data_IF_963125711524
#
_entry.id   IF_963125711524
#
_cell.length_a   1.000
_cell.length_b   1.000
_cell.length_c   1.000
_cell.angle_alpha   90.00
_cell.angle_beta   90.00
_cell.angle_gamma   90.00
#
_symmetry.space_group_name_H-M   'P 1'
#
loop_
_entity.id
_entity.type
_entity.pdbx_description
1 polymer ?
#
# COMPACT_ATOMS: atom_id res chain seq x y z
N UNK A 1 60.35 5.90 2.94
CA UNK A 1 60.44 5.60 1.82
C UNK A 1 58.34 5.70 1.57
N UNK A 2 58.21 6.86 1.13
CA UNK A 2 56.78 7.05 1.23
C UNK A 2 56.24 7.41 -0.68
N UNK A 3 55.97 6.19 -1.20
CA UNK A 3 55.19 6.68 -2.08
C UNK A 3 53.94 7.39 -1.96
N UNK A 4 54.37 8.75 -2.53
CA UNK A 4 53.04 9.37 -3.16
C UNK A 4 52.33 9.69 -4.69
N UNK A 5 51.46 8.34 -4.85
CA UNK A 5 51.18 7.99 -6.02
C UNK A 5 49.26 8.23 -5.78
N UNK A 6 48.90 9.00 -6.09
CA UNK A 6 46.89 8.89 -6.63
C UNK A 6 46.35 7.52 -7.27
N UNK A 7 45.93 7.00 -6.98
CA UNK A 7 45.06 5.82 -8.15
C UNK A 7 43.60 6.78 -8.72
N UNK A 8 43.67 6.78 -9.72
CA UNK A 8 42.66 6.79 -10.71
C UNK A 8 42.76 5.65 -11.33
N UNK A 9 40.87 5.03 -11.21
CA UNK A 9 40.04 4.57 -12.11
C UNK A 9 39.66 5.06 -13.22
N UNK A 10 39.58 4.31 -14.04
CA UNK A 10 38.63 4.89 -15.15
C UNK A 10 38.10 3.56 -16.18
N UNK A 11 36.94 3.01 -15.81
CA UNK A 11 36.08 2.10 -16.58
C UNK A 11 36.57 0.81 -15.98
N UNK A 12 35.98 -0.29 -16.28
CA UNK A 12 36.09 -1.57 -15.65
C UNK A 12 37.60 -2.33 -16.30
N UNK A 13 39.14 -1.83 -16.26
CA UNK A 13 40.41 -2.62 -16.64
C UNK A 13 41.25 -1.76 -16.68
N UNK A 14 41.48 -0.69 -16.43
CA UNK A 14 42.66 0.11 -16.42
C UNK A 14 43.08 0.90 -15.47
N UNK A 15 43.87 1.15 -14.66
CA UNK A 15 44.53 1.58 -13.43
C UNK A 15 45.60 2.57 -13.96
N UNK A 16 45.73 3.85 -14.32
CA UNK A 16 46.84 5.09 -14.21
C UNK A 16 47.56 5.27 -13.35
N UNK A 17 48.65 4.57 -12.91
CA UNK A 17 49.12 5.68 -11.58
C UNK A 17 49.61 7.29 -12.17
N UNK A 18 49.17 8.14 -11.88
CA UNK A 18 49.37 9.70 -11.92
C UNK A 18 50.13 10.32 -10.30
N UNK A 19 51.48 10.97 -11.09
CA UNK A 19 52.14 11.51 -9.65
C UNK A 19 51.24 12.78 -9.30
N UNK A 20 51.38 13.12 -7.70
CA UNK A 20 50.44 14.00 -7.62
C UNK A 20 50.40 15.88 -7.70
N UNK A 21 51.30 16.05 -8.69
CA UNK A 21 51.89 17.48 -9.17
C UNK A 21 51.61 17.42 -11.14
N UNK A 22 50.50 17.42 -11.16
CA UNK A 22 50.25 17.84 -12.61
C UNK A 22 49.16 19.43 -12.53
N UNK A 23 49.85 19.94 -13.37
CA UNK A 23 49.08 21.24 -13.65
C UNK A 23 47.33 21.13 -14.52
N UNK A 24 46.37 21.86 -14.52
CA UNK A 24 45.12 21.51 -14.82
C UNK A 24 45.26 21.79 -16.49
N UNK A 25 46.03 22.24 -17.40
CA UNK A 25 46.40 21.93 -18.40
C UNK A 25 46.56 20.34 -19.35
N UNK A 26 47.77 19.43 -17.63
CA UNK A 26 48.18 18.77 -18.44
C UNK A 26 47.13 17.61 -18.25
N UNK A 27 46.13 17.53 -16.58
CA UNK A 27 45.16 16.83 -16.64
C UNK A 27 44.13 17.03 -18.15
N UNK A 28 43.77 18.12 -18.49
CA UNK A 28 43.02 18.66 -19.79
C UNK A 28 43.27 17.83 -20.82
N UNK A 29 45.12 18.18 -20.98
CA UNK A 29 46.12 17.16 -22.13
C UNK A 29 45.63 15.79 -22.15
N UNK A 30 45.80 15.30 -20.78
CA UNK A 30 45.44 13.75 -20.60
C UNK A 30 43.87 13.28 -20.62
N UNK A 31 43.57 13.59 -20.33
CA UNK A 31 41.67 13.62 -20.72
C UNK A 31 41.20 13.86 -21.91
N UNK A 32 41.87 14.76 -22.91
CA UNK A 32 41.59 15.25 -24.44
C UNK A 32 42.69 13.99 -24.69
N UNK A 33 43.51 13.35 -24.67
CA UNK A 33 44.55 12.09 -25.14
C UNK A 33 43.71 10.88 -24.72
N UNK A 34 42.73 10.63 -23.82
CA UNK A 34 41.96 9.33 -23.29
C UNK A 34 40.38 9.61 -24.33
N UNK A 35 40.11 10.72 -24.47
CA UNK A 35 38.58 11.01 -24.97
C UNK A 35 39.31 10.64 -26.53
N UNK A 36 40.47 11.23 -27.39
CA UNK A 36 40.78 10.73 -28.49
C UNK A 36 41.29 9.21 -28.72
N UNK A 37 41.55 8.71 -28.04
CA UNK A 37 41.37 6.98 -28.02
C UNK A 37 40.63 5.67 -28.01
N UNK A 38 39.27 6.79 -28.32
CA UNK A 38 38.13 5.55 -28.26
C UNK A 38 38.20 5.71 -29.63
N UNK A 39 38.34 3.64 -29.69
CA UNK A 39 38.16 3.31 -31.59
C UNK A 39 36.88 3.96 -32.41
N UNK A 40 37.19 4.63 -33.02
CA UNK A 40 36.29 5.31 -34.26
C UNK A 40 35.54 3.83 -34.61
N UNK A 41 35.99 2.55 -34.30
CA UNK A 41 34.99 1.70 -35.16
C UNK A 41 34.03 0.78 -34.12
N UNK A 42 33.36 1.62 -33.36
CA UNK A 42 32.32 1.32 -32.64
C UNK A 42 30.81 2.10 -32.65
N UNK A 43 31.39 3.27 -33.41
CA UNK A 43 29.92 3.97 -33.98
C UNK A 43 29.40 3.60 -34.78
N UNK A 44 27.89 3.43 -34.97
CA UNK A 44 27.33 2.94 -36.32
C UNK A 44 27.69 3.87 -37.54
N UNK A 45 27.09 3.63 -38.81
CA UNK A 45 27.56 3.52 -39.57
C UNK A 45 26.48 3.96 -40.54
N UNK A 46 26.46 4.86 -41.50
CA UNK A 46 25.55 5.38 -42.39
C UNK A 46 26.00 5.77 -43.57
N UNK A 47 25.10 4.15 -44.51
CA UNK A 47 25.31 4.25 -45.87
C UNK A 47 24.63 4.59 -46.85
N UNK A 48 25.04 5.47 -47.98
CA UNK A 48 24.25 5.56 -48.42
C UNK A 48 23.69 4.43 -49.87
N UNK A 49 22.23 4.15 -50.38
CA UNK A 49 21.89 3.22 -50.87
C UNK A 49 21.22 4.02 -52.27
N UNK A 50 21.12 5.41 -52.06
CA UNK A 50 20.27 5.86 -53.20
C UNK A 50 19.93 7.62 -52.97
N UNK A 51 18.95 7.77 -53.86
CA UNK A 51 19.07 9.46 -53.97
C UNK A 51 17.78 9.30 -52.41
N UNK A 52 18.17 9.74 -51.40
CA UNK A 52 17.46 9.94 -50.04
C UNK A 52 17.15 8.75 -49.44
N UNK A 53 17.91 7.52 -49.49
CA UNK A 53 17.73 6.02 -48.77
C UNK A 53 19.21 5.89 -47.87
N UNK A 54 18.90 5.91 -46.58
CA UNK A 54 20.34 5.70 -45.82
C UNK A 54 20.50 4.17 -44.93
N UNK A 55 21.52 3.08 -45.20
CA UNK A 55 21.26 2.37 -44.59
C UNK A 55 21.97 2.70 -43.49
N UNK A 56 21.13 2.41 -41.68
CA UNK A 56 22.21 3.02 -41.05
C UNK A 56 22.57 1.35 -40.42
N UNK A 57 23.86 1.24 -39.97
CA UNK A 57 24.00 -0.31 -39.25
C UNK A 57 25.12 0.02 -37.56
N UNK A 58 24.42 -0.26 -36.47
CA UNK A 58 24.89 -0.11 -35.10
C UNK A 58 25.55 -1.35 -35.14
N UNK A 59 26.90 -1.59 -34.39
CA UNK A 59 27.26 -2.91 -33.88
C UNK A 59 26.94 -3.00 -32.42
N UNK A 60 26.08 -4.07 -32.11
CA UNK A 60 25.22 -5.04 -31.14
C UNK A 60 26.11 -5.75 -30.33
N UNK A 61 27.18 -6.18 -30.71
CA UNK A 61 28.07 -7.29 -30.16
C UNK A 61 28.13 -8.22 -30.27
N UNK A 62 28.58 -9.46 -30.02
CA UNK A 62 28.46 -10.73 -30.83
C UNK A 62 27.93 -12.02 -30.03
N UNK A 63 27.48 -12.95 -30.83
CA UNK A 63 26.47 -14.02 -30.69
C UNK A 63 27.78 -14.73 -29.99
N UNK A 64 26.85 -15.79 -29.01
CA UNK A 64 27.88 -17.39 -28.62
C UNK A 64 28.44 -18.12 -29.94
N UNK A 65 28.64 -17.42 -31.10
CA UNK A 65 29.44 -18.53 -31.98
C UNK A 65 30.33 -17.19 -32.21
N UNK A 66 31.02 -15.93 -31.62
CA UNK A 66 31.72 -15.02 -31.48
C UNK A 66 31.44 -14.27 -32.49
N UNK A 67 30.68 -14.43 -33.28
CA UNK A 67 29.72 -13.95 -34.79
C UNK A 67 29.29 -12.40 -34.37
N UNK A 68 29.64 -11.10 -35.89
CA UNK A 68 29.59 -9.91 -35.08
C UNK A 68 28.25 -9.58 -35.39
N UNK A 69 27.37 -9.16 -33.78
CA UNK A 69 25.98 -9.10 -34.47
C UNK A 69 25.18 -7.36 -34.90
N UNK A 70 24.86 -6.94 -35.69
CA UNK A 70 23.80 -5.47 -36.31
C UNK A 70 22.80 -5.35 -36.31
N UNK A 71 22.48 -3.94 -36.01
CA UNK A 71 21.62 -3.50 -36.53
C UNK A 71 21.26 -2.70 -37.57
N UNK A 72 20.46 -3.35 -38.84
CA UNK A 72 20.36 -2.78 -39.73
C UNK A 72 19.01 -1.96 -39.74
N UNK A 73 18.69 -0.42 -40.24
CA UNK A 73 17.85 0.13 -40.71
C UNK A 73 18.32 0.88 -41.87
N UNK A 74 17.12 0.58 -42.96
CA UNK A 74 16.75 1.49 -44.18
C UNK A 74 16.08 2.99 -43.82
N UNK A 75 16.15 3.64 -44.05
CA UNK A 75 15.69 5.34 -43.41
C UNK A 75 15.20 6.01 -45.19
N UNK A 76 14.61 6.18 -45.28
CA UNK A 76 13.97 7.18 -46.42
C UNK A 76 14.05 9.08 -46.27
N UNK A 77 14.56 9.32 -46.96
CA UNK A 77 14.92 11.14 -46.45
C UNK A 77 16.10 11.75 -46.36
N UNK A 78 15.98 12.80 -45.50
CA UNK A 78 17.15 13.44 -45.73
C UNK A 78 18.04 12.77 -45.00
N UNK A 79 19.46 13.03 -45.36
CA UNK A 79 20.64 12.36 -43.78
C UNK A 79 20.56 12.36 -42.68
N UNK A 80 19.88 14.21 -42.79
CA UNK A 80 19.96 14.24 -40.83
C UNK A 80 19.21 13.62 -39.85
N UNK A 81 17.87 12.80 -41.11
CA UNK A 81 16.78 12.05 -40.44
C UNK A 81 17.80 10.47 -39.97
N UNK A 82 18.40 10.61 -40.94
CA UNK A 82 19.42 8.86 -40.56
C UNK A 82 20.14 9.19 -39.44
N UNK A 83 21.11 10.47 -38.98
CA UNK A 83 22.24 10.79 -37.93
C UNK A 83 21.13 11.29 -36.71
N UNK A 84 19.78 10.97 -36.93
CA UNK A 84 18.94 11.82 -36.00
C UNK A 84 18.37 10.13 -35.19
N UNK A 85 18.18 9.06 -36.25
CA UNK A 85 17.64 8.13 -36.02
C UNK A 85 19.32 7.47 -35.28
N UNK A 86 19.97 7.66 -35.42
CA UNK A 86 21.63 6.85 -35.11
C UNK A 86 21.77 7.26 -34.03
N UNK A 87 22.37 8.62 -33.84
CA UNK A 87 21.68 9.29 -32.31
C UNK A 87 21.33 8.81 -30.80
N UNK A 88 19.81 8.32 -31.64
CA UNK A 88 18.95 8.06 -30.54
C UNK A 88 19.05 6.70 -30.33
N UNK A 89 19.05 5.74 -31.11
CA UNK A 89 20.03 4.28 -31.46
C UNK A 89 21.29 4.10 -30.36
N UNK A 90 22.32 4.96 -30.92
CA UNK A 90 23.31 4.98 -29.74
C UNK A 90 23.27 5.34 -28.34
N UNK A 91 22.51 6.49 -28.13
CA UNK A 91 21.97 6.89 -26.44
C UNK A 91 21.39 5.98 -26.16
N UNK A 92 20.39 4.65 -26.97
CA UNK A 92 19.86 3.68 -26.26
C UNK A 92 20.59 3.04 -25.74
N UNK A 93 21.91 2.38 -26.69
CA UNK A 93 22.76 1.36 -26.83
C UNK A 93 23.52 2.11 -25.67
N UNK A 94 24.26 3.01 -25.10
CA UNK A 94 25.13 3.05 -24.40
C UNK A 94 24.57 3.64 -22.79
N UNK A 95 22.89 3.75 -22.70
CA UNK A 95 22.17 3.59 -21.59
C UNK A 95 22.07 1.85 -21.44
N UNK A 96 22.21 1.17 -22.16
CA UNK A 96 22.15 -0.38 -21.93
C UNK A 96 20.76 -0.94 -22.37
N UNK A 97 20.26 0.04 -22.99
CA UNK A 97 18.71 -0.24 -23.89
C UNK A 97 18.82 -1.64 -24.51
N UNK A 98 18.39 -2.38 -24.39
CA UNK A 98 18.27 -3.40 -25.09
C UNK A 98 17.73 -2.89 -27.30
N UNK A 99 18.84 -2.52 -27.89
CA UNK A 99 18.38 -2.30 -29.23
C UNK A 99 17.95 -3.24 -30.28
N UNK A 100 17.56 -4.33 -29.85
CA UNK A 100 16.36 -4.65 -30.62
C UNK A 100 15.18 -5.19 -29.39
N UNK A 101 14.32 -4.38 -29.70
CA UNK A 101 12.77 -4.52 -29.11
C UNK A 101 12.65 -5.88 -29.17
N UNK A 102 13.18 -7.11 -27.55
CA UNK A 102 12.87 -7.89 -27.55
C UNK A 102 10.88 -8.02 -28.03
N UNK A 103 10.66 -8.82 -28.78
CA UNK A 103 9.14 -8.66 -29.58
C UNK A 103 8.73 -9.78 -28.43
N UNK A 104 8.85 -9.36 -27.19
CA UNK A 104 8.14 -9.89 -26.11
C UNK A 104 6.89 -8.94 -25.97
N UNK A 105 5.79 -9.32 -25.61
CA UNK A 105 4.83 -8.99 -25.36
C UNK A 105 4.31 -8.31 -24.40
N UNK A 106 3.32 -7.52 -23.74
CA UNK A 106 3.19 -7.12 -22.44
C UNK A 106 2.71 -8.32 -21.42
N UNK A 107 1.82 -9.45 -22.14
CA UNK A 107 1.73 -10.27 -21.57
C UNK A 107 2.98 -11.53 -21.15
N UNK A 108 3.59 -11.23 -21.94
CA UNK A 108 5.16 -12.54 -21.32
C UNK A 108 5.38 -11.62 -20.66
N UNK A 109 5.64 -10.18 -20.51
CA UNK A 109 6.72 -9.01 -19.32
C UNK A 109 5.56 -9.54 -18.06
N UNK A 110 4.45 -9.37 -18.07
CA UNK A 110 3.57 -9.17 -16.88
C UNK A 110 3.95 -10.69 -16.05
N UNK A 111 4.12 -11.83 -16.75
CA UNK A 111 4.08 -13.25 -16.09
C UNK A 111 5.36 -12.96 -15.08
N UNK A 112 6.24 -12.56 -15.98
CA UNK A 112 7.82 -12.75 -15.60
C UNK A 112 7.88 -11.18 -14.49
N UNK A 113 7.63 -10.47 -14.51
CA UNK A 113 7.33 -9.74 -13.54
C UNK A 113 6.71 -10.32 -12.46
N UNK A 114 5.07 -10.97 -12.77
CA UNK A 114 4.48 -10.96 -11.46
C UNK A 114 5.61 -12.38 -10.67
N UNK A 115 6.37 -13.12 -10.95
CA UNK A 115 6.66 -14.00 -10.63
C UNK A 115 7.92 -13.54 -9.60
N UNK A 116 8.96 -13.09 -10.51
CA UNK A 116 10.21 -12.51 -10.22
C UNK A 116 10.39 -11.22 -9.31
N UNK A 117 9.51 -10.12 -9.76
CA UNK A 117 9.68 -9.09 -9.03
C UNK A 117 8.48 -8.79 -7.84
N UNK A 118 7.13 -9.49 -8.20
CA UNK A 118 6.28 -8.36 -7.27
C UNK A 118 5.69 -9.84 -6.42
N UNK A 119 5.75 -11.18 -6.22
CA UNK A 119 5.51 -12.70 -5.55
C UNK A 119 6.35 -12.30 -4.44
N UNK A 120 7.67 -12.42 -4.52
CA UNK A 120 8.43 -11.95 -3.98
C UNK A 120 8.29 -10.71 -2.43
N UNK A 121 7.71 -9.63 -3.15
CA UNK A 121 7.49 -8.58 -2.03
C UNK A 121 6.22 -7.83 -1.84
N UNK A 122 5.40 -9.35 -2.14
CA UNK A 122 3.96 -8.89 -1.59
C UNK A 122 2.93 -9.50 -0.94
N UNK A 123 2.33 -9.60 -0.55
CA UNK A 123 1.40 -10.18 0.47
C UNK A 123 0.93 -11.45 -0.33
N UNK A 124 0.30 -12.81 -0.18
CA UNK A 124 -0.54 -13.47 -1.28
C UNK A 124 -1.93 -13.13 -1.60
N UNK A 125 -2.33 -12.38 -0.86
CA UNK A 125 -3.50 -11.69 -0.91
C UNK A 125 -3.47 -10.59 -2.06
N UNK A 126 -2.62 -9.45 -1.87
CA UNK A 126 -2.26 -8.46 -2.68
C UNK A 126 -1.83 -9.31 -4.34
N UNK A 127 -0.77 -10.37 -4.49
CA UNK A 127 -0.17 -10.72 -5.44
C UNK A 127 -1.59 -11.66 -6.36
N UNK A 128 -2.74 -11.86 -5.54
CA UNK A 128 -3.71 -12.08 -6.54
C UNK A 128 -4.45 -11.31 -6.82
N UNK A 129 -4.71 -10.38 -5.88
CA UNK A 129 -5.15 -8.90 -6.60
C UNK A 129 -4.63 -8.02 -7.79
N UNK A 130 -3.79 -8.08 -7.69
CA UNK A 130 -2.60 -7.79 -9.32
C UNK A 130 -2.93 -8.81 -10.15
N UNK A 131 -2.98 -9.68 -10.14
CA UNK A 131 -3.41 -10.62 -11.28
C UNK A 131 -4.57 -10.80 -11.54
N UNK A 132 -5.84 -10.68 -10.75
CA UNK A 132 -7.01 -10.35 -11.12
C UNK A 132 -7.35 -9.24 -11.80
N UNK A 133 -6.57 -8.13 -11.05
CA UNK A 133 -6.64 -6.90 -11.52
C UNK A 133 -6.06 -6.99 -13.51
N UNK A 134 -4.82 -7.12 -13.18
CA UNK A 134 -4.35 -7.16 -14.70
C UNK A 134 -5.04 -8.30 -15.69
N UNK A 135 -5.71 -9.43 -15.31
CA UNK A 135 -6.15 -10.12 -16.26
C UNK A 135 -7.68 -10.27 -16.54
N UNK A 136 -8.36 -8.90 -15.76
CA UNK A 136 -9.45 -8.84 -16.07
C UNK A 136 -9.29 -6.92 -16.87
N UNK A 137 -8.58 -6.78 -16.86
CA UNK A 137 -8.69 -5.06 -17.61
C UNK A 137 -7.49 -4.53 -17.82
N UNK A 138 -6.43 -4.95 -18.32
CA UNK A 138 -4.86 -4.73 -18.54
C UNK A 138 -4.59 -5.69 -19.79
N UNK A 139 -4.52 -7.18 -19.34
CA UNK A 139 -4.78 -7.97 -20.59
C UNK A 139 -5.23 -8.22 -21.67
N UNK A 140 -6.80 -7.89 -21.56
CA UNK A 140 -7.36 -8.01 -23.10
C UNK A 140 -7.30 -6.69 -23.43
N UNK A 141 -6.56 -5.49 -23.39
CA UNK A 141 -6.58 -4.07 -23.74
C UNK A 141 -5.26 -4.31 -24.78
N UNK A 142 -3.98 -4.21 -23.77
CA UNK A 142 -2.90 -4.43 -23.83
C UNK A 142 -1.70 -5.70 -24.08
N UNK A 143 -2.15 -6.45 -23.51
CA UNK A 143 -1.62 -7.90 -23.28
C UNK A 143 -0.69 -8.05 -24.60
N UNK A 144 -1.36 -8.30 -25.51
CA UNK A 144 -0.59 -8.82 -26.86
C UNK A 144 0.11 -7.49 -27.38
N UNK A 145 0.24 -6.39 -26.86
CA UNK A 145 0.69 -5.56 -27.61
C UNK A 145 2.11 -5.44 -27.78
N UNK A 146 3.36 -5.27 -28.30
CA UNK A 146 4.73 -4.98 -28.15
C UNK A 146 5.12 -4.26 -26.82
N UNK A 147 5.96 -4.89 -25.66
CA UNK A 147 6.31 -3.92 -24.57
C UNK A 147 6.95 -2.77 -25.04
N UNK A 148 7.85 -2.58 -26.34
CA UNK A 148 8.52 -1.32 -26.15
C UNK A 148 7.74 -0.16 -27.30
N UNK A 149 6.26 -0.87 -27.44
CA UNK A 149 5.41 -0.02 -28.55
C UNK A 149 4.83 0.18 -27.70
N UNK A 150 3.97 0.11 -26.39
CA UNK A 150 2.98 0.61 -25.90
C UNK A 150 3.23 2.05 -25.46
N UNK A 151 2.53 2.96 -26.08
CA UNK A 151 2.76 4.65 -25.75
C UNK A 151 1.48 4.91 -24.73
N UNK A 152 1.69 6.06 -23.87
CA UNK A 152 1.17 6.83 -23.12
C UNK A 152 -0.89 7.42 -23.51
N UNK A 153 -0.85 7.27 -24.58
CA UNK A 153 -1.69 7.17 -25.21
C UNK A 153 -2.70 6.01 -25.33
N UNK A 154 -1.95 5.02 -25.62
CA UNK A 154 -3.05 3.35 -25.10
C UNK A 154 -3.23 3.19 -23.72
N UNK A 155 -2.43 3.41 -23.27
CA UNK A 155 -2.88 3.33 -21.68
C UNK A 155 -4.05 4.42 -20.86
N UNK A 156 -4.10 5.43 -21.87
CA UNK A 156 -4.91 6.75 -21.86
C UNK A 156 -6.40 5.65 -21.99
N UNK A 157 -6.28 5.13 -22.87
CA UNK A 157 -7.70 5.18 -24.15
C UNK A 157 -7.89 3.54 -23.03
N UNK A 158 -7.05 2.72 -22.82
CA UNK A 158 -7.28 1.77 -21.56
C UNK A 158 -8.12 2.35 -20.37
N UNK A 159 -7.57 2.96 -19.75
CA UNK A 159 -8.13 3.66 -18.43
C UNK A 159 -9.99 4.47 -18.55
N UNK A 160 -10.13 4.85 -19.79
CA UNK A 160 -10.92 5.58 -20.21
C UNK A 160 -12.28 4.62 -20.56
N UNK A 161 -11.73 3.17 -21.05
CA UNK A 161 -12.64 2.14 -21.35
C UNK A 161 -13.34 1.51 -20.35
N UNK A 162 -12.06 1.41 -19.15
CA UNK A 162 -12.36 1.09 -17.71
C UNK A 162 -13.09 1.73 -17.14
N UNK A 163 -13.60 3.49 -17.14
CA UNK A 163 -14.30 4.30 -16.77
C UNK A 163 -15.75 4.02 -17.58
N UNK A 164 -16.05 4.08 -18.97
CA UNK A 164 -16.78 3.67 -19.63
C UNK A 164 -17.49 2.50 -19.10
N UNK A 165 -16.97 1.44 -19.27
CA UNK A 165 -17.36 0.48 -18.41
C UNK A 165 -18.16 0.37 -16.65
N UNK A 166 -18.44 1.13 -16.29
CA UNK A 166 -18.60 1.89 -14.73
C UNK A 166 -17.60 0.97 -13.73
N UNK A 167 -16.29 0.71 -13.96
CA UNK A 167 -15.76 0.74 -12.71
C UNK A 167 -15.28 2.03 -11.98
N UNK A 168 -15.30 1.86 -11.05
CA UNK A 168 -15.04 2.80 -10.00
C UNK A 168 -13.84 3.59 -10.70
N UNK A 169 -13.18 4.62 -10.26
CA UNK A 169 -12.39 5.72 -9.95
C UNK A 169 -11.26 4.80 -9.26
N UNK A 170 -11.61 4.41 -7.90
CA UNK A 170 -10.29 3.38 -6.92
C UNK A 170 -9.65 2.22 -7.74
N UNK A 171 -10.68 1.67 -8.54
CA UNK A 171 -10.46 0.57 -9.04
C UNK A 171 -9.49 0.82 -10.29
N UNK A 172 -9.79 1.84 -11.28
CA UNK A 172 -9.02 2.67 -12.15
C UNK A 172 -7.35 2.90 -11.75
N UNK A 173 -7.38 3.84 -10.21
CA UNK A 173 -6.56 4.49 -9.65
C UNK A 173 -5.61 3.35 -9.06
N UNK A 174 -6.19 1.48 -9.44
CA UNK A 174 -5.42 0.77 -8.01
C UNK A 174 -4.65 0.13 -9.18
N UNK A 175 -5.17 -0.25 -10.92
CA UNK A 175 -4.90 -0.54 -12.04
C UNK A 175 -3.44 0.28 -12.70
N UNK A 176 -3.55 1.88 -12.22
CA UNK A 176 -2.59 2.61 -12.95
C UNK A 176 -1.71 1.95 -11.78
N UNK A 177 -1.96 1.79 -10.09
CA UNK A 177 -0.28 1.97 -9.72
C UNK A 177 0.07 0.83 -9.92
N UNK A 178 -0.76 -0.38 -10.39
CA UNK A 178 0.04 -1.76 -10.64
C UNK A 178 0.54 -1.82 -11.82
N UNK A 179 -0.11 -0.86 -13.19
CA UNK A 179 1.06 -1.32 -14.49
C UNK A 179 1.99 -0.27 -14.12
N UNK A 180 1.92 0.82 -13.58
CA UNK A 180 2.90 2.23 -13.31
C UNK A 180 4.20 1.44 -12.29
N UNK A 181 3.98 0.43 -11.74
CA UNK A 181 4.83 -0.21 -10.84
C UNK A 181 6.00 -1.37 -11.83
N UNK A 182 4.75 -2.36 -12.94
CA UNK A 182 5.22 -2.90 -13.58
C UNK A 182 6.32 -1.97 -14.46
N UNK A 183 6.15 -1.07 -15.14
CA UNK A 183 6.84 -0.44 -16.09
C UNK A 183 7.57 0.19 -15.34
N UNK A 184 7.81 0.91 -14.33
CA UNK A 184 8.99 1.13 -13.38
C UNK A 184 10.15 0.00 -13.53
N UNK A 185 9.46 -0.94 -12.91
CA UNK A 185 10.14 -2.39 -12.97
C UNK A 185 11.22 -2.82 -14.60
N UNK A 186 10.19 -2.37 -15.48
CA UNK A 186 10.57 -2.77 -16.47
C UNK A 186 11.70 -1.68 -16.88
N UNK A 187 11.68 -0.92 -16.49
CA UNK A 187 12.85 0.70 -17.03
C UNK A 187 13.98 -0.04 -15.67
N UNK A 188 14.13 -0.51 -14.71
CA UNK A 188 15.21 -0.97 -14.23
C UNK A 188 15.79 -2.34 -14.68
N UNK A 189 14.91 -2.97 -15.77
CA UNK A 189 15.45 -3.94 -16.23
C UNK A 189 15.63 -3.51 -17.59
N UNK A 190 15.84 -2.48 -17.81
CA UNK A 190 16.46 -1.69 -19.36
C UNK A 190 15.36 -2.39 -20.58
N UNK A 191 14.62 -2.67 -19.91
CA UNK A 191 13.53 -3.31 -21.32
C UNK A 191 12.50 -1.86 -21.69
N UNK A 192 12.77 -0.94 -21.48
CA UNK A 192 12.06 0.09 -21.36
C UNK A 192 13.00 1.78 -21.30
N UNK A 193 12.43 2.62 -21.87
CA UNK A 193 13.51 3.91 -21.84
C UNK A 193 12.66 4.84 -20.85
N UNK A 194 11.09 4.81 -20.34
CA UNK A 194 10.08 5.16 -19.59
C UNK A 194 9.11 4.99 -19.31
N UNK A 195 8.21 5.42 -18.42
CA UNK A 195 7.30 5.06 -17.87
C UNK A 195 5.50 4.85 -18.37
N UNK A 196 5.24 4.47 -19.52
CA UNK A 196 3.66 4.83 -20.08
C UNK A 196 2.87 5.16 -19.26
N UNK A 197 3.07 5.33 -18.35
CA UNK A 197 1.69 5.36 -17.16
C UNK A 197 2.16 6.94 -16.95
N UNK A 198 3.63 7.47 -17.18
CA UNK A 198 3.56 8.86 -16.43
C UNK A 198 2.99 9.76 -17.43
N UNK A 199 2.30 11.13 -17.17
CA UNK A 199 1.42 12.04 -17.51
C UNK A 199 -0.36 11.32 -17.96
N UNK A 200 -0.46 9.71 -17.59
CA UNK A 200 -1.63 9.66 -18.27
C UNK A 200 -2.33 9.98 -16.63
N UNK A 201 -3.74 10.67 -16.99
CA UNK A 201 -4.92 11.28 -16.34
C UNK A 201 -5.67 10.11 -15.76
N UNK A 202 -6.29 9.65 -14.44
CA UNK A 202 -7.36 9.25 -14.05
C UNK A 202 -8.31 9.81 -13.54
N UNK A 203 -9.59 9.42 -13.52
CA UNK A 203 -10.99 9.85 -12.74
C UNK A 203 -10.36 10.36 -11.67
N UNK A 204 -10.62 11.45 -10.71
CA UNK A 204 -10.48 12.04 -9.38
C UNK A 204 -11.31 10.87 -8.75
N UNK A 205 -10.91 11.06 -7.48
CA UNK A 205 -10.92 9.94 -6.68
C UNK A 205 -11.92 10.67 -5.24
N UNK A 206 -13.34 10.22 -5.60
CA UNK A 206 -14.32 11.22 -4.16
C UNK A 206 -13.91 9.98 -3.26
N UNK A 207 -13.64 10.58 -1.92
CA UNK A 207 -13.39 10.20 -0.46
C UNK A 207 -14.66 10.11 -0.20
N UNK A 208 -15.81 8.89 0.27
CA UNK A 208 -16.66 8.86 0.98
C UNK A 208 -16.77 9.28 2.12
N UNK A 209 -17.39 9.96 2.42
CA UNK A 209 -17.40 10.80 3.92
C UNK A 209 -17.37 9.87 5.23
N UNK A 210 -16.28 9.87 6.09
CA UNK A 210 -16.71 8.64 6.86
C UNK A 210 -18.07 8.66 7.93
N UNK A 211 -18.93 7.73 7.92
CA UNK A 211 -19.99 7.40 8.46
C UNK A 211 -19.66 6.75 9.95
N UNK A 212 -19.86 7.68 11.01
CA UNK A 212 -19.50 7.40 12.36
C UNK A 212 -21.18 7.54 13.28
N UNK A 213 -21.32 6.68 13.77
CA UNK A 213 -22.73 6.46 14.97
C UNK A 213 -22.49 7.65 15.86
N UNK A 214 -23.25 8.64 16.21
CA UNK A 214 -23.71 9.33 17.25
C UNK A 214 -23.67 8.94 18.74
N UNK A 215 -23.32 9.14 19.59
CA UNK A 215 -23.43 8.33 20.98
C UNK A 215 -24.84 7.78 21.17
N UNK A 216 -26.05 8.73 21.10
CA UNK A 216 -27.27 7.99 21.27
C UNK A 216 -27.40 6.65 20.11
N UNK A 217 -27.32 6.84 18.74
CA UNK A 217 -27.08 6.18 17.45
C UNK A 217 -26.20 4.57 18.18
N UNK A 218 -25.14 5.06 19.07
CA UNK A 218 -24.47 3.72 19.21
C UNK A 218 -25.16 3.05 20.13
N UNK A 219 -25.56 3.88 21.44
CA UNK A 219 -26.30 3.20 22.49
C UNK A 219 -27.89 2.37 21.73
N UNK A 220 -28.44 2.83 21.22
CA UNK A 220 -29.77 2.15 20.58
C UNK A 220 -29.21 0.99 19.26
N UNK A 221 -28.24 0.97 18.96
CA UNK A 221 -27.32 0.05 18.14
C UNK A 221 -26.71 -1.30 19.08
N UNK A 222 -26.54 -0.93 20.15
CA UNK A 222 -25.66 -1.81 21.66
C UNK A 222 -27.33 -2.35 22.29
N UNK A 223 -28.58 -1.75 22.30
CA UNK A 223 -29.40 -1.99 22.78
C UNK A 223 -29.89 -3.14 21.88
N UNK A 224 -30.03 -3.19 20.50
CA UNK A 224 -30.52 -4.34 19.80
C UNK A 224 -29.58 -5.46 19.67
N UNK A 225 -28.32 -5.22 19.42
CA UNK A 225 -26.80 -5.91 19.36
C UNK A 225 -27.19 -7.11 20.36
N UNK A 226 -27.44 -6.80 21.61
CA UNK A 226 -27.47 -7.75 22.57
C UNK A 226 -28.30 -8.44 23.24
N UNK A 227 -29.51 -8.37 22.24
CA UNK A 227 -30.86 -8.85 22.27
C UNK A 227 -30.18 -10.24 21.55
N UNK A 228 -29.06 -10.49 20.27
CA UNK A 228 -28.50 -11.29 19.67
C UNK A 228 -27.25 -11.90 19.62
N UNK A 229 -26.99 -13.16 19.62
CA UNK A 229 -25.85 -13.88 19.62
C UNK A 229 -24.66 -13.19 19.15
N UNK A 230 -24.76 -11.63 18.75
CA UNK A 230 -23.43 -11.27 18.83
C UNK A 230 -23.32 -9.92 19.17
N UNK A 231 -24.21 -9.87 20.19
CA UNK A 231 -24.50 -8.70 21.36
C UNK A 231 -22.70 -8.14 21.90
N UNK A 232 -21.73 -9.74 22.47
CA UNK A 232 -20.81 -9.28 23.33
C UNK A 232 -19.60 -9.19 21.71
N UNK A 233 -19.55 -9.67 20.64
CA UNK A 233 -18.78 -9.14 19.77
C UNK A 233 -19.03 -7.76 19.34
N UNK A 234 -20.28 -6.97 18.86
CA UNK A 234 -20.39 -5.87 19.04
C UNK A 234 -20.23 -4.60 19.98
N UNK A 235 -20.41 -4.98 21.06
CA UNK A 235 -19.80 -4.37 22.20
C UNK A 235 -18.72 -4.31 22.21
N UNK A 236 -17.82 -5.34 22.14
CA UNK A 236 -16.33 -5.39 21.89
C UNK A 236 -15.59 -4.55 20.99
N UNK A 237 -16.22 -4.34 19.57
CA UNK A 237 -16.16 -3.91 18.48
C UNK A 237 -16.45 -2.33 18.82
N UNK A 238 -17.03 -2.02 18.86
CA UNK A 238 -17.57 -0.48 19.60
C UNK A 238 -16.69 -0.01 20.34
N UNK A 239 -16.62 -0.10 21.30
CA UNK A 239 -15.46 0.38 22.75
C UNK A 239 -13.88 0.08 22.62
N UNK A 240 -13.70 -0.76 21.82
CA UNK A 240 -12.45 -0.99 21.51
C UNK A 240 -11.50 -0.85 20.18
N UNK A 241 -12.38 -0.51 19.08
CA UNK A 241 -11.82 -0.41 17.71
C UNK A 241 -11.49 -1.21 16.90
N UNK A 242 -11.76 -2.27 17.56
CA UNK A 242 -10.47 -3.57 16.51
C UNK A 242 -10.81 -3.47 14.99
N UNK A 243 -10.22 -3.99 14.28
CA UNK A 243 -10.45 -4.27 13.30
C UNK A 243 -11.86 -5.20 12.81
N UNK A 244 -12.55 -5.79 11.69
CA UNK A 244 -13.18 -6.49 12.05
C UNK A 244 -12.38 -8.06 11.95
N UNK A 245 -11.05 -8.00 10.62
CA UNK A 245 -10.60 -9.51 11.17
C UNK A 245 -9.33 -9.28 12.18
N UNK A 246 -9.68 -8.71 13.02
CA UNK A 246 -8.92 -8.63 14.71
C UNK A 246 -9.70 -9.30 15.53
N UNK A 247 -10.44 -8.97 15.77
CA UNK A 247 -11.98 -9.46 16.57
C UNK A 247 -12.05 -10.89 16.27
N UNK A 248 -12.35 -11.38 14.93
CA UNK A 248 -12.88 -12.31 14.78
C UNK A 248 -11.74 -13.61 14.76
N UNK A 249 -10.54 -12.63 14.98
CA UNK A 249 -9.22 -13.83 15.04
C UNK A 249 -8.58 -13.67 16.56
N UNK A 250 -9.94 -13.53 17.42
CA UNK A 250 -9.58 -13.17 19.07
C UNK A 250 -9.74 -14.74 19.14
N UNK A 251 -9.09 -14.87 20.11
CA UNK A 251 -8.91 -16.66 21.18
C UNK A 251 -9.38 -16.25 22.75
N UNK A 252 -9.61 -16.69 23.65
CA UNK A 252 -9.75 -16.99 24.83
C UNK A 252 -8.36 -16.39 25.68
N UNK A 253 -7.82 -17.00 24.75
CA UNK A 253 -6.45 -16.80 25.80
C UNK A 253 -5.56 -15.47 25.18
N UNK A 254 -6.33 -14.79 24.49
CA UNK A 254 -5.67 -13.50 23.86
C UNK A 254 -6.44 -12.53 25.93
N UNK A 255 -7.82 -13.12 26.29
CA UNK A 255 -8.34 -12.10 26.97
C UNK A 255 -7.87 -11.87 28.62
N UNK A 256 -7.47 -11.35 29.36
CA UNK A 256 -6.71 -11.28 30.62
C UNK A 256 -8.21 -10.55 31.32
N UNK A 257 -9.02 -11.61 32.34
CA UNK A 257 -10.11 -11.04 32.72
C UNK A 257 -9.57 -10.22 34.05
N UNK A 258 -8.25 -10.94 34.91
CA UNK A 258 -7.82 -10.20 36.08
C UNK A 258 -7.76 -8.62 35.64
N UNK A 259 -6.61 -8.82 34.97
CA UNK A 259 -6.09 -7.48 34.41
C UNK A 259 -7.33 -6.38 33.41
N UNK A 260 -8.12 -7.09 33.12
CA UNK A 260 -9.35 -6.14 32.17
C UNK A 260 -8.49 -5.75 31.13
N UNK A 261 -7.61 -6.40 30.61
CA UNK A 261 -7.09 -6.79 28.82
C UNK A 261 -7.30 -7.53 27.73
N UNK A 262 -7.10 -6.75 26.39
CA UNK A 262 -7.15 -7.65 25.42
C UNK A 262 -5.66 -7.70 24.38
N UNK A 263 -5.53 -8.81 24.28
CA UNK A 263 -4.06 -8.64 23.60
C UNK A 263 -4.22 -8.75 21.78
N UNK A 264 -4.34 -7.37 20.94
CA UNK A 264 -4.35 -8.03 19.80
C UNK A 264 -3.04 -8.28 19.16
N UNK A 265 -2.98 -9.78 18.66
CA UNK A 265 -2.16 -10.16 18.11
C UNK A 265 -1.70 -11.19 17.07
N UNK A 266 -3.34 -11.21 16.48
CA UNK A 266 -3.76 -11.97 14.53
C UNK A 266 -4.32 -11.50 14.37
N UNK A 267 -4.76 -11.25 13.39
CA UNK A 267 -6.05 -11.25 11.83
C UNK A 267 -6.34 -12.34 10.97
N UNK A 268 -7.83 -12.34 10.90
CA UNK A 268 -8.32 -13.64 10.34
C UNK A 268 -8.45 -12.99 8.49
N UNK A 269 -8.23 -13.44 8.07
CA UNK A 269 -7.91 -13.38 6.35
C UNK A 269 -8.96 -14.52 6.16
N UNK A 270 -10.21 -14.21 4.73
CA UNK A 270 -10.52 -15.06 3.75
C UNK A 270 -9.49 -15.64 3.02
N UNK A 271 -9.08 -16.88 2.82
CA UNK A 271 -8.69 -17.13 1.45
C UNK A 271 -9.68 -17.35 0.02
N UNK A 272 -8.66 -17.08 -0.68
CA UNK A 272 -9.75 -17.55 -2.44
C UNK A 272 -9.62 -18.89 -2.19
N UNK A 273 -10.80 -19.11 -3.16
CA UNK A 273 -11.49 -20.49 -2.96
C UNK A 273 -12.13 -21.40 -1.25
N UNK A 274 -11.99 -20.31 -0.18
CA UNK A 274 -12.73 -20.94 0.47
C UNK A 274 -11.86 -21.38 1.62
N UNK A 275 -12.68 -21.08 3.00
CA UNK A 275 -11.87 -21.03 4.17
C UNK A 275 -10.87 -19.87 4.95
N UNK A 276 -10.23 -20.04 5.41
CA UNK A 276 -9.68 -19.00 6.56
C UNK A 276 -7.88 -19.34 6.53
N UNK A 277 -6.97 -18.38 6.80
CA UNK A 277 -6.04 -17.71 7.27
C UNK A 277 -5.78 -17.06 8.66
N UNK A 278 -5.50 -17.72 9.60
CA UNK A 278 -4.57 -16.71 10.69
C UNK A 278 -3.23 -16.46 10.30
N UNK A 279 -3.84 -14.83 10.64
CA UNK A 279 -1.87 -14.08 9.77
C UNK A 279 -1.94 -13.48 11.68
N UNK A 280 -0.18 -13.67 11.76
CA UNK A 280 0.34 -12.08 12.73
C UNK A 280 0.24 -11.14 12.33
N UNK A 281 -0.08 -10.00 13.12
CA UNK A 281 -0.34 -8.61 13.13
C UNK A 281 0.89 -7.92 12.17
N UNK A 282 0.37 -7.55 10.98
CA UNK A 282 1.36 -7.03 9.72
C UNK A 282 2.64 -5.88 10.38
N UNK A 283 2.18 -5.41 11.53
CA UNK A 283 3.15 -4.40 11.98
C UNK A 283 3.57 -4.48 13.20
N UNK A 284 5.00 -4.06 13.96
CA UNK A 284 4.76 -3.68 15.65
C UNK A 284 4.12 -3.31 16.52
N UNK A 285 3.47 -1.91 15.67
CA UNK A 285 2.20 -1.54 15.95
C UNK A 285 0.80 -1.93 16.18
N UNK A 286 0.84 -2.61 15.34
CA UNK A 286 -0.77 -3.65 15.31
C UNK A 286 -0.48 -4.59 16.19
N UNK A 287 0.19 -5.07 17.11
CA UNK A 287 0.23 -5.64 18.38
C UNK A 287 0.36 -4.74 19.35
N UNK A 288 -0.87 -4.97 19.65
CA UNK A 288 -0.98 -3.87 21.31
C UNK A 288 -2.38 -4.55 21.98
N UNK A 289 -1.95 -3.83 23.59
CA UNK A 289 -2.79 -4.44 24.40
C UNK A 289 -4.32 -3.19 24.57
N UNK A 290 -4.98 -3.53 24.75
CA UNK A 290 -6.23 -2.95 24.60
C UNK A 290 -6.85 -2.95 26.43
N UNK A 291 -7.54 -2.11 26.94
CA UNK A 291 -7.91 -2.43 28.17
C UNK A 291 -9.25 -2.03 27.79
N UNK A 292 -10.48 -3.24 28.52
CA UNK A 292 -11.48 -3.53 27.98
C UNK A 292 -12.67 -2.89 29.78
N UNK A 293 -13.94 -2.53 28.97
CA UNK A 293 -14.43 -1.86 30.11
C UNK A 293 -15.25 -3.08 30.74
N UNK A 294 -15.57 -2.48 32.04
CA UNK A 294 -16.21 -3.69 33.03
C UNK A 294 -17.58 -4.15 32.23
N UNK A 295 -18.44 -3.65 31.60
CA UNK A 295 -19.78 -4.32 30.89
C UNK A 295 -19.13 -4.98 29.67
N UNK A 296 -17.86 -4.73 29.23
CA UNK A 296 -17.45 -5.67 27.95
C UNK A 296 -16.84 -6.58 28.39
N UNK A 297 -16.44 -6.99 30.08
CA UNK A 297 -15.81 -8.62 30.59
C UNK A 297 -16.88 -8.74 30.96
N UNK A 298 -18.14 -8.66 31.42
CA UNK A 298 -19.09 -8.96 31.42
C UNK A 298 -19.99 -9.98 30.50
N UNK A 299 -19.97 -9.01 29.31
CA UNK A 299 -20.54 -9.47 28.18
C UNK A 299 -19.86 -10.62 27.92
N UNK A 300 -18.59 -10.76 27.91
CA UNK A 300 -17.72 -11.58 27.26
C UNK A 300 -17.58 -13.23 28.45
N UNK A 301 -17.74 -13.14 29.59
CA UNK A 301 -17.95 -14.28 30.39
C UNK A 301 -19.57 -14.84 30.20
N UNK A 302 -20.39 -13.92 30.25
CA UNK A 302 -21.63 -14.36 29.65
C UNK A 302 -21.70 -15.18 27.94
N UNK A 303 -21.08 -14.52 27.15
CA UNK A 303 -20.60 -15.06 25.79
C UNK A 303 -19.87 -16.19 25.93
N UNK A 304 -19.18 -16.17 26.72
CA UNK A 304 -18.33 -17.70 27.06
C UNK A 304 -19.31 -19.45 27.55
N UNK A 305 -19.95 -18.49 28.52
CA UNK A 305 -20.89 -19.81 29.05
C UNK A 305 -22.45 -20.25 28.41
N UNK A 306 -22.50 -19.47 27.22
CA UNK A 306 -23.63 -19.51 26.06
C UNK A 306 -22.33 -20.29 25.34
N UNK A 307 -21.32 -20.01 24.56
CA UNK A 307 -20.65 -21.07 23.82
C UNK A 307 -19.92 -22.52 24.33
N UNK A 308 -19.72 -22.45 25.81
CA UNK A 308 -19.98 -24.10 26.24
C UNK A 308 -21.08 -24.60 26.41
N UNK A 309 -22.26 -24.07 26.35
CA UNK A 309 -23.58 -24.59 26.43
C UNK A 309 -23.67 -25.29 24.75
N UNK A 310 -23.38 -24.19 23.79
CA UNK A 310 -23.63 -25.08 22.42
C UNK A 310 -22.34 -25.78 22.14
N UNK A 311 -21.19 -25.94 22.66
CA UNK A 311 -19.83 -26.77 22.42
C UNK A 311 -20.65 -27.99 22.51
N UNK A 312 -21.57 -28.37 24.12
CA UNK A 312 -21.84 -29.30 24.66
C UNK A 312 -22.97 -29.93 23.78
N UNK A 313 -23.92 -29.22 23.41
CA UNK A 313 -25.17 -29.39 22.34
C UNK A 313 -24.65 -29.75 21.12
N UNK A 314 -23.26 -29.37 20.30
CA UNK A 314 -22.53 -29.55 19.33
C UNK A 314 -21.97 -31.06 19.63
N UNK A 315 -22.04 -31.17 20.21
CA UNK A 315 -20.89 -32.93 20.55
C UNK A 315 -19.38 -32.52 19.51
N UNK A 316 -19.27 -34.22 19.22
CA UNK A 316 -18.05 -34.12 18.36
C UNK A 316 -18.40 -33.01 17.15
N UNK A 317 -19.61 -32.72 16.71
CA UNK A 317 -19.31 -31.73 15.10
C UNK A 317 -18.64 -30.44 15.52
N UNK A 318 -18.42 -29.79 17.03
CA UNK A 318 -17.65 -28.72 17.43
C UNK A 318 -16.13 -28.99 17.21
N UNK A 319 -15.78 -27.71 16.40
CA UNK A 319 -14.45 -27.86 16.02
C UNK A 319 -13.37 -26.70 17.18
N UNK A 320 -12.58 -27.55 17.69
CA UNK A 320 -12.04 -26.78 19.05
C UNK A 320 -10.87 -25.92 18.26
N UNK A 321 -11.25 -24.34 17.95
CA UNK A 321 -10.03 -23.79 17.92
C UNK A 321 -9.30 -22.58 18.92
N UNK A 322 -10.01 -22.47 19.95
CA UNK A 322 -10.00 -21.57 21.35
C UNK A 322 -10.55 -20.12 20.43
N UNK A 323 -11.12 -20.10 19.42
CA UNK A 323 -11.95 -18.79 19.08
C UNK A 323 -12.81 -18.20 20.26
N UNK A 324 -13.27 -16.56 20.43
CA UNK A 324 -13.93 -16.20 21.22
C UNK A 324 -15.26 -15.85 20.54
N UNK A 325 -15.49 -15.49 19.06
CA UNK A 325 -16.40 -15.45 17.96
C UNK A 325 -16.72 -17.07 17.50
N UNK A 326 -17.37 -17.57 17.45
CA UNK A 326 -17.37 -18.95 16.52
C UNK A 326 -19.04 -18.92 15.84
N UNK A 327 -19.19 -19.77 14.94
CA UNK A 327 -20.21 -20.35 14.06
C UNK A 327 -20.65 -21.48 14.64
N UNK A 328 -21.67 -21.62 14.26
CA UNK A 328 -22.26 -22.97 14.99
C UNK A 328 -21.82 -24.10 15.51
N UNK A 329 -20.53 -24.54 14.82
CA UNK A 329 -19.48 -25.81 14.62
C UNK A 329 -18.42 -25.08 15.26
N UNK A 330 -18.00 -24.36 16.38
CA UNK A 330 -16.95 -23.96 16.91
C UNK A 330 -15.83 -22.77 16.24
N UNK A 331 -15.90 -23.18 14.48
CA UNK A 331 -14.87 -22.57 13.54
C UNK A 331 -15.24 -20.90 13.65
N UNK A 332 -14.43 -20.93 13.09
CA UNK A 332 -14.39 -18.83 13.06
C UNK A 332 -15.56 -18.43 12.49
N UNK A 333 -16.38 -16.67 12.75
CA UNK A 333 -16.65 -16.30 11.45
C UNK A 333 -16.65 -15.96 10.52
N UNK A 334 -17.68 -16.05 9.00
CA UNK A 334 -17.86 -15.67 8.24
C UNK A 334 -18.14 -14.05 7.97
N UNK A 335 -16.87 -13.40 7.86
CA UNK A 335 -17.47 -11.66 7.67
C UNK A 335 -18.10 -11.67 6.95
N UNK A 336 -18.69 -12.05 5.56
CA UNK A 336 -19.43 -11.44 4.97
C UNK A 336 -20.68 -11.58 5.70
N UNK A 337 -21.12 -13.11 5.86
CA UNK A 337 -22.28 -13.69 6.60
C UNK A 337 -22.53 -12.41 7.96
N UNK A 338 -21.60 -12.38 8.59
CA UNK A 338 -21.60 -11.19 9.32
C UNK A 338 -22.12 -9.78 8.97
N UNK A 339 -21.43 -9.20 8.27
CA UNK A 339 -21.45 -8.22 7.54
C UNK A 339 -23.24 -8.00 7.25
N UNK A 340 -23.59 -8.66 6.35
CA UNK A 340 -24.68 -8.70 5.01
C UNK A 340 -26.03 -9.27 5.79
N UNK A 341 -25.75 -10.34 6.83
CA UNK A 341 -27.12 -10.95 7.60
C UNK A 341 -27.53 -10.40 8.97
N UNK A 342 -26.48 -10.30 9.40
CA UNK A 342 -26.40 -10.04 11.18
C UNK A 342 -26.73 -8.53 11.12
N UNK A 343 -25.05 -7.87 10.99
CA UNK A 343 -25.03 -6.64 11.04
C UNK A 343 -25.79 -5.32 10.57
N UNK A 344 -26.84 -5.91 9.20
CA UNK A 344 -27.51 -5.21 9.01
C UNK A 344 -28.44 -5.49 9.19
N UNK A 345 -29.67 -6.21 9.51
CA UNK A 345 -30.28 -6.57 10.47
C UNK A 345 -30.46 -6.11 11.82
N UNK A 346 -29.53 -5.87 12.16
CA UNK A 346 -29.33 -5.29 13.60
C UNK A 346 -29.67 -3.67 13.54
N UNK A 347 -28.79 -3.01 12.40
CA UNK A 347 -29.24 -1.72 11.77
C UNK A 347 -30.56 -1.28 11.68
N UNK A 348 -31.13 -2.14 11.04
CA UNK A 348 -32.55 -1.73 10.30
C UNK A 348 -33.68 -1.85 11.82
N UNK A 349 -33.80 -3.21 12.68
CA UNK A 349 -33.84 -2.75 13.92
C UNK A 349 -33.40 -1.87 14.46
N UNK A 350 -32.28 -1.69 15.04
CA UNK A 350 -32.47 -0.24 15.86
C UNK A 350 -32.90 1.22 14.46
N UNK A 351 -33.04 1.44 13.72
CA UNK A 351 -33.36 2.51 13.04
C UNK A 351 -32.62 3.33 12.39
N UNK A 352 -30.82 2.72 12.00
CA UNK A 352 -30.17 3.57 12.04
C UNK A 352 -29.58 3.43 10.40
N UNK A 353 -28.84 4.35 10.25
CA UNK A 353 -28.56 4.74 8.84
C UNK A 353 -27.27 3.06 8.49
N UNK A 354 -27.84 3.04 7.13
CA UNK A 354 -26.55 1.58 6.64
C UNK A 354 -25.13 2.11 6.84
N UNK A 355 -24.27 1.81 7.57
CA UNK A 355 -23.25 1.85 7.56
C UNK A 355 -22.11 0.48 7.14
N UNK A 356 -21.01 0.36 7.39
CA UNK A 356 -20.31 -0.67 6.73
C UNK A 356 -20.01 -1.16 8.50
N UNK A 357 -19.47 -2.64 8.21
CA UNK A 357 -19.11 -3.47 9.60
C UNK A 357 -17.92 -2.86 10.01
N UNK A 358 -16.71 -2.51 9.15
CA UNK A 358 -15.56 -1.53 9.48
C UNK A 358 -16.04 0.55 10.39
N UNK A 359 -16.99 0.57 9.74
CA UNK A 359 -17.17 2.09 10.74
C UNK A 359 -17.47 1.74 12.03
N UNK A 360 -18.17 0.84 12.81
CA UNK A 360 -17.77 0.49 14.22
C UNK A 360 -16.59 0.69 14.64
N UNK A 361 -15.42 0.79 14.10
CA UNK A 361 -14.32 1.10 14.20
C UNK A 361 -14.08 2.79 14.14
N UNK A 362 -14.16 3.44 13.19
CA UNK A 362 -14.52 4.57 13.03
C UNK A 362 -15.25 5.25 14.26
N UNK A 363 -16.63 4.79 14.47
CA UNK A 363 -17.77 4.95 15.66
C UNK A 363 -16.80 5.40 17.40
N UNK A 364 -15.96 4.25 16.92
CA UNK A 364 -14.93 3.97 18.55
C UNK A 364 -14.49 5.02 19.22
N UNK A 365 -13.68 5.51 17.73
CA UNK A 365 -12.71 6.49 17.49
C UNK A 365 -13.15 8.02 17.97
N UNK A 366 -14.30 8.05 16.76
CA UNK A 366 -15.29 9.43 17.10
C UNK A 366 -15.55 9.73 18.51
N UNK A 367 -15.96 8.37 19.24
CA UNK A 367 -16.67 8.27 20.64
C UNK A 367 -15.64 8.83 21.56
N UNK A 368 -14.96 8.15 21.30
CA UNK A 368 -13.53 8.27 21.84
C UNK A 368 -12.69 9.77 22.69
N UNK A 369 -13.00 10.23 20.63
CA UNK A 369 -12.21 11.66 20.88
C UNK A 369 -13.40 12.62 21.60
N UNK A 370 -14.46 12.30 20.83
CA UNK A 370 -15.50 12.98 21.69
C UNK A 370 -15.30 13.31 23.17
N UNK A 371 -15.11 12.12 24.08
CA UNK A 371 -15.20 12.06 25.14
C UNK A 371 -13.37 12.84 26.25
N UNK A 372 -13.30 13.53 25.14
CA UNK A 372 -11.52 14.00 25.16
C UNK A 372 -10.37 13.31 25.29
N UNK A 373 -10.61 12.37 25.28
CA UNK A 373 -9.74 11.24 25.21
C UNK A 373 -8.73 11.73 24.41
N UNK A 374 -7.10 11.61 24.94
CA UNK A 374 -5.68 12.03 23.78
C UNK A 374 -5.73 11.06 22.25
N UNK A 375 -5.57 11.95 21.58
CA UNK A 375 -5.91 11.34 19.84
C UNK A 375 -4.38 10.56 19.98
N UNK A 376 -3.53 10.63 20.60
CA UNK A 376 -2.07 9.89 20.76
C UNK A 376 -2.97 8.34 21.46
N UNK A 377 -3.61 8.76 22.40
CA UNK A 377 -4.52 7.27 22.87
C UNK A 377 -4.84 6.26 22.22
N UNK A 378 -6.21 7.52 21.59
CA UNK A 378 -6.87 6.64 20.31
C UNK A 378 -5.71 6.12 19.13
N UNK A 379 -4.89 6.72 18.68
CA UNK A 379 -4.24 6.16 17.96
C UNK A 379 -3.62 4.94 18.15
N UNK A 380 -2.94 4.94 19.20
CA UNK A 380 -2.59 3.26 19.96
C UNK A 380 -3.51 2.23 20.13
N UNK A 381 -4.71 2.65 20.80
CA UNK A 381 -6.11 2.07 20.86
C UNK A 381 -6.26 0.87 19.59
N UNK A 382 -6.64 2.14 18.43
CA UNK A 382 -6.22 1.79 17.09
C UNK A 382 -5.50 1.02 16.70
N UNK A 383 -4.29 1.22 16.91
CA UNK A 383 -2.88 0.98 16.16
C UNK A 383 -2.89 1.07 15.12
N UNK A 384 -2.75 2.65 14.79
CA UNK A 384 -2.22 3.05 13.66
C UNK A 384 -0.91 3.19 13.46
N UNK A 385 -0.03 3.38 12.39
CA UNK A 385 0.96 3.38 12.34
C UNK A 385 1.40 4.80 12.70
N UNK A 386 1.01 5.79 12.73
CA UNK A 386 1.43 7.08 12.89
C UNK A 386 -0.14 8.12 14.02
N UNK A 387 0.27 8.97 15.03
CA UNK A 387 -0.83 9.90 14.88
C UNK A 387 -1.66 10.48 14.23
N UNK A 388 -0.70 11.29 13.04
CA UNK A 388 -1.16 11.76 11.71
C UNK A 388 -2.19 11.35 11.33
N UNK A 389 -2.34 10.16 10.66
CA UNK A 389 -3.82 9.01 10.59
C UNK A 389 -4.67 9.29 11.43
N UNK A 390 -4.62 9.13 12.72
CA UNK A 390 -5.43 9.38 13.56
C UNK A 390 -6.41 10.99 13.23
N UNK A 391 -5.56 11.93 13.04
CA UNK A 391 -5.67 13.37 12.77
C UNK A 391 -6.04 13.53 11.51
N UNK A 392 -5.72 13.25 10.70
CA UNK A 392 -5.76 12.97 8.94
C UNK A 392 -7.81 12.57 8.80
N UNK A 393 -8.08 11.42 9.90
CA UNK A 393 -9.14 10.44 9.49
C UNK A 393 -10.36 11.28 9.94
N UNK A 394 -9.72 12.30 11.33
CA UNK A 394 -11.26 12.46 12.94
C UNK A 394 -10.61 14.03 13.08
N UNK A 395 -10.20 14.77 11.89
CA UNK A 395 -10.24 16.28 12.12
C UNK A 395 -11.36 16.98 12.30
N UNK A 396 -12.36 16.42 11.27
CA UNK A 396 -13.85 16.86 11.79
C UNK A 396 -14.40 17.49 12.81
N UNK A 397 -13.79 16.35 13.94
CA UNK A 397 -14.03 16.22 15.65
C UNK A 397 -13.48 17.02 16.28
N UNK A 398 -12.19 17.94 15.65
CA UNK A 398 -11.58 18.40 16.70
C UNK A 398 -11.75 19.95 16.96
N UNK A 399 -12.33 20.43 16.40
CA UNK A 399 -13.04 21.96 16.74
C UNK A 399 -13.94 21.87 18.24
N UNK A 400 -14.48 20.89 18.64
CA UNK A 400 -15.51 20.78 20.08
C UNK A 400 -14.01 20.94 20.79
N UNK A 401 -13.43 20.05 20.81
CA UNK A 401 -11.60 19.92 21.56
C UNK A 401 -11.43 21.73 22.14
N UNK A 402 -11.18 21.71 21.01
CA UNK A 402 -10.69 23.49 21.39
C UNK A 402 -11.64 24.43 22.04
N UNK A 403 -12.99 24.21 22.47
CA UNK A 403 -14.25 24.92 23.01
C UNK A 403 -13.31 24.24 24.54
N UNK A 404 -13.36 22.31 24.30
CA UNK A 404 -13.60 22.11 25.74
C UNK A 404 -12.00 22.70 26.55
N UNK A 405 -10.80 22.52 25.49
CA UNK A 405 -9.62 23.06 26.20
C UNK A 405 -9.89 24.04 26.40
N UNK A 406 -10.70 25.28 26.38
CA UNK A 406 -10.23 26.81 26.89
C UNK A 406 -10.88 26.80 28.18
N UNK A 407 -12.27 25.48 28.32
CA UNK A 407 -13.42 26.17 29.52
C UNK A 407 -12.40 25.44 30.77
N UNK A 408 -11.45 23.78 30.19
CA UNK A 408 -10.09 23.37 31.07
C UNK A 408 -9.44 24.51 31.70
N UNK A 409 -9.26 25.40 30.89
CA UNK A 409 -8.24 26.01 30.91
C UNK A 409 -9.00 26.96 31.92
N UNK A 410 -9.57 27.57 31.55
CA UNK A 410 -10.40 28.37 32.32
C UNK A 410 -10.92 28.25 33.79
N UNK A 411 -11.38 26.85 34.15
CA UNK A 411 -11.40 26.10 35.64
C UNK A 411 -10.69 26.02 35.81
N UNK A 412 -9.04 25.92 35.47
CA UNK A 412 -8.13 25.50 36.42
C UNK A 412 -7.92 27.16 36.26
N UNK A 413 -7.66 28.00 35.89
CA UNK A 413 -7.15 29.30 36.59
C UNK A 413 -7.83 29.56 37.37
N UNK A 414 -9.48 29.87 37.74
CA UNK A 414 -10.20 30.35 38.51
C UNK A 414 -10.30 29.51 39.62
N UNK A 415 -9.87 28.20 39.62
CA UNK A 415 -9.68 27.24 40.92
C UNK A 415 -8.50 28.04 41.67
N UNK A 416 -7.30 28.18 41.01
CA UNK A 416 -5.89 28.53 41.67
C UNK A 416 -6.26 30.09 41.95
N UNK A 417 -6.97 31.12 41.69
CA UNK A 417 -7.62 32.28 42.41
C UNK A 417 -8.28 32.02 43.45
N UNK A 418 -8.79 31.00 43.98
CA UNK A 418 -10.06 30.98 45.02
C UNK A 418 -9.34 30.19 46.33
N UNK A 419 -8.07 28.94 45.61
CA UNK A 419 -7.42 29.04 46.89
C UNK A 419 -6.45 29.93 47.63
N UNK A 420 -6.15 30.80 46.40
CA UNK A 420 -5.32 32.21 47.06
C UNK A 420 -5.81 33.35 47.55
N UNK A 421 -7.33 33.12 47.81
CA UNK A 421 -8.44 34.22 48.47
C UNK A 421 -8.89 33.73 49.91
N UNK A 422 -8.67 32.23 49.70
CA UNK A 422 -8.86 31.30 50.94
C UNK A 422 -8.07 31.17 52.34
N UNK A 423 -6.79 31.64 51.80
CA UNK A 423 -5.38 31.09 52.39
C UNK A 423 -5.47 32.72 53.03
N UNK A 424 -5.66 33.73 52.18
CA UNK A 424 -5.47 35.13 53.18
C UNK A 424 -6.51 35.64 53.58
N UNK A 425 -7.62 34.77 53.52
CA UNK A 425 -8.38 35.30 54.98
C UNK A 425 -8.57 34.36 56.13
N UNK A 426 -7.44 33.14 55.76
CA UNK A 426 -7.27 32.58 57.46
C UNK A 426 -6.19 32.93 58.30
N UNK A 427 -5.09 33.88 57.88
CA UNK A 427 -3.95 34.89 58.43
C UNK A 427 -4.43 35.96 59.04
N UNK A 428 -5.71 36.44 59.14
CA UNK A 428 -6.22 38.08 59.60
C UNK A 428 -7.20 37.61 60.96
N UNK A 429 -7.02 36.51 61.59
CA UNK A 429 -7.64 36.67 63.18
C UNK A 429 -6.68 36.09 63.91
#
# INVERSE_FOLDING_TARGET
MNSNTALCTFGNTQTVNLPKFLTLDEILSIVCFCVRMIPSGMAGQIISRGKNIWLVRIYLGRDDSGKRIYLNKTIHGPKKAAQAWLHQRLTERDAGVAVKPAQQTLNDYLDRWLETAARPRVRPKTFVGYQNLLDRHIRPALGARPLSKISPLEVQQTFQAMQEKGLSARTIEYARMVLKQAFKQAIQWRLLTFNPCDGVQIPKRERPEMQALSPEQARRFLAVARSTRYGALFELALTTGLRPSEYLALKWEDIDFERGTLSVVRSLDAEPGGGYRLEETKTRNSRRVVKLLPNVLSALLEHRQTQQQQREQAGERWNERGFVFTNESGGPLDRHNLAHRHFRKILEEAGLPPIRLYDLRHTAATLALSAGVPVKVVSEMLGHSSVALTLDVYSHVLPHMQEDAARKMAALLEATEREEEGDRHTIGT
#
